data_IF_462045355266
#
_entry.id   IF_462045355266
#
_cell.length_a   1.000
_cell.length_b   1.000
_cell.length_c   1.000
_cell.angle_alpha   90.00
_cell.angle_beta   90.00
_cell.angle_gamma   90.00
#
_symmetry.space_group_name_H-M   'P 1'
#
loop_
_entity.id
_entity.type
_entity.pdbx_description
1 polymer ?
#
# COMPACT_ATOMS: atom_id res chain seq x y z
N UNK A 1 -1.61 -8.00 -9.36
CA UNK A 1 -0.45 -7.85 -8.92
C UNK A 1 -0.56 -7.48 -7.61
N UNK A 2 -0.38 -8.79 -7.11
CA UNK A 2 -0.63 -9.16 -5.45
C UNK A 2 0.21 -9.41 -4.56
N UNK A 3 1.27 -9.88 -4.96
CA UNK A 3 2.48 -9.75 -3.76
C UNK A 3 3.52 -9.03 -3.29
N UNK A 4 4.05 -7.92 -4.15
CA UNK A 4 4.98 -7.14 -4.09
C UNK A 4 4.28 -5.59 -3.44
N UNK A 5 2.78 -5.61 -2.73
CA UNK A 5 2.10 -4.82 -2.41
C UNK A 5 2.20 -5.49 -0.68
N UNK A 6 1.79 -6.77 -0.43
CA UNK A 6 1.38 -6.87 1.16
C UNK A 6 2.46 -7.18 2.18
N UNK A 7 3.50 -6.53 1.45
CA UNK A 7 4.95 -6.19 1.66
C UNK A 7 5.97 -5.44 1.20
N UNK A 8 5.93 -4.15 1.09
CA UNK A 8 5.93 -3.32 0.53
C UNK A 8 7.38 -2.87 1.34
N UNK A 9 8.14 -3.28 0.83
CA UNK A 9 10.12 -3.12 1.66
C UNK A 9 10.38 -2.17 2.35
N UNK A 10 9.52 -0.93 1.92
CA UNK A 10 9.97 0.53 2.51
C UNK A 10 9.10 0.20 3.29
N UNK A 11 8.02 -0.59 4.00
CA UNK A 11 7.94 -0.25 5.17
C UNK A 11 8.52 -1.12 6.30
N UNK A 12 8.83 -2.02 5.51
CA UNK A 12 9.49 -3.37 6.80
C UNK A 12 10.82 -2.55 7.56
N UNK A 13 11.42 -1.98 7.49
CA UNK A 13 12.02 -0.64 8.38
C UNK A 13 11.89 -0.21 9.48
N UNK A 14 10.56 0.58 9.34
CA UNK A 14 9.63 1.00 9.98
C UNK A 14 9.17 -0.10 10.90
N UNK A 15 8.68 -0.76 10.57
CA UNK A 15 7.94 -2.40 10.75
C UNK A 15 9.20 -2.51 11.87
N UNK A 16 9.96 -2.76 11.55
CA UNK A 16 11.28 -3.75 12.65
C UNK A 16 11.52 -2.80 13.26
N UNK A 17 11.58 -1.47 13.46
CA UNK A 17 11.57 -0.53 14.63
C UNK A 17 10.86 -0.76 15.61
N UNK A 18 9.61 -1.01 16.20
CA UNK A 18 8.80 -1.52 16.89
C UNK A 18 8.79 -2.65 17.42
N UNK A 19 9.26 -3.53 16.51
CA UNK A 19 9.55 -5.31 17.53
C UNK A 19 8.24 -5.96 17.52
N UNK A 20 8.35 -6.66 18.66
CA UNK A 20 6.88 -7.99 18.35
C UNK A 20 5.88 -7.66 18.90
N UNK A 21 5.25 -6.52 19.28
CA UNK A 21 4.41 -5.32 19.67
C UNK A 21 3.42 -5.35 18.71
N UNK A 22 4.29 -5.40 17.64
CA UNK A 22 3.71 -4.76 15.80
C UNK A 22 2.61 -5.98 15.68
N UNK A 23 3.14 -7.34 15.79
CA UNK A 23 2.29 -8.59 15.15
C UNK A 23 0.63 -8.25 16.43
N UNK A 24 0.75 -8.10 17.51
CA UNK A 24 -0.75 -7.29 18.15
C UNK A 24 -1.24 -6.20 17.30
N UNK A 25 -0.84 -5.08 17.04
CA UNK A 25 -1.32 -4.18 16.34
C UNK A 25 -1.86 -4.53 15.15
N UNK A 26 -1.19 -5.39 14.05
CA UNK A 26 -1.34 -6.29 12.61
C UNK A 26 -2.52 -6.72 13.09
N UNK A 27 -2.86 -7.93 13.71
CA UNK A 27 -3.91 -8.83 14.67
C UNK A 27 -4.93 -7.83 14.43
N UNK A 28 -5.49 -6.98 15.57
CA UNK A 28 -5.93 -5.99 15.94
C UNK A 28 -6.63 -5.16 14.82
N UNK A 29 -5.76 -4.47 13.90
CA UNK A 29 -6.25 -4.17 12.31
C UNK A 29 -6.70 -5.15 11.53
N UNK A 30 -5.93 -6.80 11.28
CA UNK A 30 -6.64 -7.50 10.53
C UNK A 30 -7.92 -7.78 10.88
N UNK A 31 -8.30 -7.81 12.16
CA UNK A 31 -9.86 -8.05 12.91
C UNK A 31 -10.36 -7.18 12.60
N UNK A 32 -10.25 -5.60 12.97
CA UNK A 32 -11.13 -4.49 13.51
C UNK A 32 -11.33 -3.77 11.77
N UNK A 33 -10.48 -3.99 10.87
CA UNK A 33 -10.33 -3.31 9.58
C UNK A 33 -10.79 -4.01 8.16
N UNK A 34 -9.31 -5.27 8.21
CA UNK A 34 -9.21 -5.83 7.17
C UNK A 34 -10.49 -6.87 7.04
N UNK A 35 -10.76 -7.97 7.76
CA UNK A 35 -11.72 -8.60 7.39
C UNK A 35 -12.91 -7.57 7.68
N UNK A 36 -13.77 -7.19 8.19
CA UNK A 36 -15.10 -5.86 7.82
C UNK A 36 -14.77 -5.52 6.32
N UNK A 37 -14.19 -5.09 6.02
CA UNK A 37 -13.77 -4.58 4.82
C UNK A 37 -13.76 -5.10 3.16
N UNK A 38 -12.95 -6.83 3.83
CA UNK A 38 -13.21 -7.24 2.89
C UNK A 38 -14.31 -8.19 2.35
N UNK A 39 -15.52 -8.24 3.74
CA UNK A 39 -16.37 -9.10 3.78
C UNK A 39 -17.51 -8.19 2.88
N UNK A 40 -17.61 -6.59 3.17
CA UNK A 40 -18.10 -5.19 2.72
C UNK A 40 -18.16 -5.23 1.66
N UNK A 41 -16.30 -5.31 0.75
CA UNK A 41 -16.26 -5.41 -0.39
C UNK A 41 -17.02 -6.61 -1.50
N UNK A 42 -16.77 -7.53 -0.72
CA UNK A 42 -16.95 -8.61 -1.45
C UNK A 42 -18.80 -8.85 -1.98
N UNK A 43 -19.88 -8.37 -0.50
CA UNK A 43 -21.16 -8.32 -0.99
C UNK A 43 -21.31 -7.20 -1.79
N UNK A 44 -20.25 -6.36 -1.91
CA UNK A 44 -20.41 -4.93 -2.76
C UNK A 44 -20.33 -5.58 -4.49
N UNK A 45 -19.17 -6.41 -4.22
CA UNK A 45 -18.56 -6.87 -5.27
C UNK A 45 -19.79 -7.70 -6.52
N UNK A 46 -20.34 -8.96 -5.41
CA UNK A 46 -21.59 -9.70 -5.75
C UNK A 46 -22.55 -9.05 -6.27
N UNK A 47 -23.25 -8.36 -5.39
CA UNK A 47 -24.81 -7.42 -5.52
C UNK A 47 -24.73 -6.47 -6.54
N UNK A 48 -23.52 -5.97 -7.29
CA UNK A 48 -23.44 -5.00 -8.32
C UNK A 48 -22.17 -5.60 -9.44
N UNK A 49 -23.00 -6.59 -10.54
CA UNK A 49 -21.68 -7.39 -11.39
C UNK A 49 -21.58 -6.32 -12.58
N UNK A 50 -21.98 -5.18 -12.27
CA UNK A 50 -22.04 -3.86 -13.32
C UNK A 50 -20.37 -3.07 -13.38
N UNK A 51 -19.57 -3.83 -12.84
CA UNK A 51 -17.69 -3.95 -13.52
C UNK A 51 -17.40 -2.07 -12.72
N UNK A 52 -18.18 -1.41 -12.18
CA UNK A 52 -17.79 -0.28 -12.00
C UNK A 52 -16.69 -0.46 -10.06
N UNK A 53 -16.53 -1.13 -10.01
CA UNK A 53 -15.41 -1.26 -8.49
C UNK A 53 -16.38 -0.26 -7.51
N UNK A 54 -15.03 0.42 -7.00
CA UNK A 54 -15.53 1.49 -5.93
C UNK A 54 -16.32 2.92 -6.23
N UNK A 55 -16.38 3.17 -8.32
CA UNK A 55 -17.09 4.31 -7.97
C UNK A 55 -18.70 3.70 -8.51
N UNK A 56 -18.44 2.58 -9.31
CA UNK A 56 -20.11 2.18 -9.33
C UNK A 56 -20.51 1.80 -7.97
N UNK A 57 -20.05 1.31 -6.91
CA UNK A 57 -21.16 1.14 -5.50
C UNK A 57 -21.07 2.97 -4.69
N UNK A 58 -20.34 3.61 -4.74
CA UNK A 58 -20.66 4.88 -4.05
C UNK A 58 -21.99 5.87 -5.27
N UNK A 59 -22.25 5.42 -6.04
CA UNK A 59 -22.79 5.53 -7.17
C UNK A 59 -24.25 5.04 -7.13
N UNK A 60 -24.20 3.75 -6.92
CA UNK A 60 -25.29 3.54 -6.58
C UNK A 60 -26.17 3.83 -5.31
N UNK A 61 -25.10 3.80 -4.38
CA UNK A 61 -25.65 4.32 -2.78
C UNK A 61 -25.99 5.63 -2.39
N UNK A 62 -25.07 6.50 -2.96
CA UNK A 62 -25.01 8.03 -2.97
C UNK A 62 -24.97 8.87 -3.63
N UNK A 63 -24.86 8.69 -5.01
CA UNK A 63 -24.83 9.44 -6.34
C UNK A 63 -23.55 9.95 -6.93
N UNK A 64 -23.56 10.04 -8.04
CA UNK A 64 -22.70 10.74 -8.85
C UNK A 64 -21.33 11.99 -8.59
N UNK A 65 -22.39 12.59 -7.60
CA UNK A 65 -20.63 13.65 -6.90
C UNK A 65 -20.14 13.08 -6.12
N UNK A 66 -20.35 12.17 -5.49
CA UNK A 66 -19.47 10.99 -3.92
C UNK A 66 -19.11 10.47 -4.39
N UNK A 67 -19.52 9.73 -5.86
CA UNK A 67 -18.51 8.64 -6.53
C UNK A 67 -17.15 9.31 -7.12
N UNK A 68 -17.37 10.58 -7.36
CA UNK A 68 -16.28 10.85 -7.98
C UNK A 68 -15.24 11.51 -7.14
N UNK A 69 -15.63 11.95 -6.14
CA UNK A 69 -14.84 11.92 -4.94
C UNK A 69 -14.40 10.56 -4.45
N UNK A 70 -14.76 9.65 -4.54
CA UNK A 70 -14.03 8.50 -3.94
C UNK A 70 -13.32 7.87 -4.53
N UNK A 71 -13.13 7.54 -5.87
CA UNK A 71 -12.15 7.24 -7.00
C UNK A 71 -11.10 8.65 -6.72
N UNK A 72 -11.59 9.56 -6.93
CA UNK A 72 -10.47 10.42 -6.79
C UNK A 72 -9.40 10.35 -5.50
N UNK A 73 -10.17 10.26 -4.10
CA UNK A 73 -9.81 9.70 -3.21
C UNK A 73 -8.72 8.24 -3.44
N UNK A 74 -9.21 7.66 -3.95
CA UNK A 74 -8.69 6.25 -4.56
C UNK A 74 -7.07 7.00 -5.46
N UNK A 75 -6.74 7.66 -6.58
CA UNK A 75 -6.06 8.13 -6.97
C UNK A 75 -5.19 9.06 -6.67
N UNK A 76 -5.29 10.03 -5.47
CA UNK A 76 -4.68 10.71 -4.71
C UNK A 76 -3.63 9.37 -3.28
N UNK A 77 -3.87 8.51 -3.43
CA UNK A 77 -3.94 8.29 -2.28
C UNK A 77 -2.26 6.94 -2.96
N UNK A 78 -2.36 7.01 -4.18
CA UNK A 78 -1.19 6.52 -4.99
C UNK A 78 -0.29 7.44 -5.23
N UNK A 79 -0.84 8.63 -5.35
CA UNK A 79 0.12 10.33 -5.50
C UNK A 79 1.05 9.95 -4.21
N UNK A 80 -0.01 9.85 -3.17
CA UNK A 80 0.75 10.17 -1.91
C UNK A 80 2.07 9.16 -1.31
N UNK A 81 1.71 8.19 -1.98
CA UNK A 81 2.67 6.64 -1.76
C UNK A 81 3.79 6.46 -2.74
N UNK A 82 3.57 7.22 -3.45
CA UNK A 82 4.99 7.15 -4.66
C UNK A 82 5.99 7.79 -4.42
N UNK A 83 6.34 9.00 -3.41
CA UNK A 83 7.50 9.37 -2.94
C UNK A 83 8.44 8.25 -1.89
N UNK A 84 7.41 7.59 -1.11
CA UNK A 84 7.98 6.87 0.13
C UNK A 84 8.53 5.99 -1.13
N UNK A 85 8.26 5.13 -1.74
CA UNK A 85 8.45 4.41 -2.72
C UNK A 85 10.01 4.78 -3.23
N UNK A 86 9.34 5.72 -3.82
CA UNK A 86 10.69 6.09 -4.83
C UNK A 86 12.19 6.56 -4.25
N UNK A 87 11.95 7.09 -2.92
CA UNK A 87 13.23 7.17 -1.99
C UNK A 87 13.56 5.74 -1.03
N UNK A 88 12.68 5.15 -1.76
CA UNK A 88 13.29 3.46 -1.04
C UNK A 88 14.16 3.08 -2.25
N UNK A 89 13.27 3.11 -3.14
CA UNK A 89 14.64 2.76 -4.42
C UNK A 89 15.81 3.38 -4.70
N UNK A 90 15.75 4.76 -4.27
CA UNK A 90 16.75 5.47 -4.18
C UNK A 90 17.97 5.44 -3.02
N UNK A 91 17.37 5.05 -2.12
CA UNK A 91 18.30 4.49 -0.77
C UNK A 91 19.13 3.11 -1.26
N UNK A 92 18.28 2.60 -1.54
CA UNK A 92 18.74 0.99 -2.34
C UNK A 92 19.72 1.12 -3.65
N UNK A 93 19.30 1.68 -4.71
CA UNK A 93 20.28 2.37 -5.72
C UNK A 93 21.32 2.29 -5.13
N UNK A 94 21.34 3.50 -3.94
CA UNK A 94 22.95 4.35 -3.20
C UNK A 94 23.38 3.03 -2.52
N UNK A 95 22.82 2.78 -1.76
CA UNK A 95 23.66 1.73 -0.49
C UNK A 95 24.62 0.85 -1.81
N UNK A 96 23.75 -0.16 -2.78
CA UNK A 96 24.34 -0.58 -3.92
C UNK A 96 25.69 -0.29 -4.71
N UNK A 97 25.16 1.16 -4.86
CA UNK A 97 26.47 1.76 -5.67
C UNK A 97 28.01 2.00 -4.90
N UNK A 98 27.76 2.35 -3.41
CA UNK A 98 28.58 2.84 -2.53
C UNK A 98 29.42 1.35 -2.22
N UNK A 99 28.43 0.24 -1.92
CA UNK A 99 29.34 -0.73 -1.35
C UNK A 99 30.20 -1.24 -2.66
N UNK A 100 30.06 -0.76 -4.34
CA UNK A 100 30.48 -1.32 -5.15
C UNK A 100 31.91 -0.54 -5.47
N UNK A 101 31.72 0.90 -4.95
CA UNK A 101 33.02 1.24 -5.02
C UNK A 101 34.09 1.04 -3.61
N UNK A 102 33.80 0.51 -2.70
CA UNK A 102 34.39 -0.11 -1.55
C UNK A 102 35.18 -1.07 -1.87
N UNK A 103 35.01 -1.99 -2.91
CA UNK A 103 35.48 -3.07 -2.82
C UNK A 103 36.88 -3.00 -4.16
N UNK A 104 37.49 -1.74 -4.21
CA UNK A 104 38.30 -1.57 -4.70
C UNK A 104 39.96 -1.51 -4.00
N UNK A 105 41.01 -2.14 -4.08
CA UNK A 105 41.91 -2.00 -2.80
C UNK A 105 42.56 -0.42 -3.16
N UNK A 106 42.71 -0.30 -2.34
CA UNK A 106 44.14 1.05 -2.40
C UNK A 106 45.59 0.48 -3.47
N UNK A 107 45.37 1.24 -4.71
CA UNK A 107 46.73 0.77 -5.06
C UNK A 107 47.51 1.29 -5.19
N UNK A 108 48.70 -0.02 -3.90
CA UNK A 108 50.03 0.18 -3.49
C UNK A 108 51.07 1.03 -3.98
#
# INVERSE_FOLDING_TARGET
MNASVIIGLEGLPDMALYGVPLVFLFLVGAITFLIPVGLISSELAVGWPGGGGVYGWVDAAFGRRPAVQAVWCQWVQILVWYPTALSFCASTFAYTLIRSWQRIPPLS
#
